data_IF_758092665632
#
_entry.id   IF_758092665632
#
_cell.length_a   1.000
_cell.length_b   1.000
_cell.length_c   1.000
_cell.angle_alpha   90.00
_cell.angle_beta   90.00
_cell.angle_gamma   90.00
#
_symmetry.space_group_name_H-M   'P 1'
#
loop_
_entity.id
_entity.type
_entity.pdbx_description
1 polymer ?
#
# COMPACT_ATOMS: atom_id res chain seq x y z
N UNK A 1 20.08 -30.65 -5.75
CA UNK A 1 19.99 -31.02 -4.58
C UNK A 1 18.70 -29.98 -4.11
N UNK A 2 17.89 -31.39 -3.18
CA UNK A 2 15.98 -31.26 -3.18
C UNK A 2 16.14 -30.02 -1.85
N UNK A 3 15.68 -28.91 -2.22
CA UNK A 3 15.55 -27.79 -1.10
C UNK A 3 14.46 -28.13 -0.12
N UNK A 4 14.92 -27.93 0.74
CA UNK A 4 14.22 -28.50 2.31
C UNK A 4 13.60 -27.03 3.03
N UNK A 5 12.58 -26.80 2.44
CA UNK A 5 11.45 -25.62 2.68
C UNK A 5 11.63 -25.89 4.17
N UNK A 6 10.99 -26.97 4.83
CA UNK A 6 10.76 -26.62 6.33
C UNK A 6 11.94 -26.23 7.25
N UNK A 7 13.19 -26.43 6.48
CA UNK A 7 14.56 -26.54 7.50
C UNK A 7 14.81 -24.84 7.29
N UNK A 8 14.17 -24.24 5.86
CA UNK A 8 14.71 -22.99 5.89
C UNK A 8 13.48 -21.98 6.35
N UNK A 9 12.21 -22.20 6.27
CA UNK A 9 11.07 -21.85 7.45
C UNK A 9 11.63 -22.14 8.17
N UNK A 10 11.71 -22.61 9.38
CA UNK A 10 12.49 -22.86 10.83
C UNK A 10 13.18 -22.26 11.05
N UNK A 11 14.46 -22.01 10.42
CA UNK A 11 15.59 -20.71 10.37
C UNK A 11 15.21 -19.54 10.16
N UNK A 12 14.61 -19.30 9.31
CA UNK A 12 13.38 -17.87 8.83
C UNK A 12 12.77 -17.16 10.02
N UNK A 13 11.99 -18.55 10.67
CA UNK A 13 10.94 -18.71 12.30
C UNK A 13 12.57 -18.20 13.55
N UNK A 14 13.43 -18.61 13.52
CA UNK A 14 14.43 -18.24 14.55
C UNK A 14 15.15 -16.90 14.35
N UNK A 15 15.43 -16.57 13.36
CA UNK A 15 15.84 -15.61 13.20
C UNK A 15 14.89 -14.11 13.46
N UNK A 16 13.61 -14.48 13.13
CA UNK A 16 12.60 -13.41 13.17
C UNK A 16 12.43 -13.21 14.65
N UNK A 17 11.94 -14.35 15.72
CA UNK A 17 12.20 -14.24 17.10
C UNK A 17 13.23 -13.50 17.47
N UNK A 18 14.74 -13.99 17.09
CA UNK A 18 15.85 -12.77 17.79
C UNK A 18 15.51 -12.09 17.51
N UNK A 19 15.39 -10.78 16.00
CA UNK A 19 15.23 -9.67 16.05
C UNK A 19 14.32 -8.89 16.63
N UNK A 20 12.90 -9.40 16.74
CA UNK A 20 11.88 -9.17 17.14
C UNK A 20 11.66 -9.14 18.75
N UNK A 21 12.45 -9.30 19.37
CA UNK A 21 12.41 -10.07 20.91
C UNK A 21 12.20 -8.23 21.84
N UNK A 22 13.34 -7.55 20.88
CA UNK A 22 12.87 -6.02 21.79
C UNK A 22 11.83 -4.75 20.99
N UNK A 23 11.17 -5.54 20.04
CA UNK A 23 10.31 -4.59 19.27
C UNK A 23 8.70 -4.50 20.29
N UNK A 24 8.44 -3.26 20.48
CA UNK A 24 6.82 -3.62 20.89
C UNK A 24 6.17 -4.39 20.42
N UNK A 25 5.43 -5.44 20.59
CA UNK A 25 4.27 -6.64 20.20
C UNK A 25 3.52 -5.67 19.23
N UNK A 26 2.88 -4.50 19.29
CA UNK A 26 2.07 -4.19 18.16
C UNK A 26 2.90 -4.13 17.18
N UNK A 27 4.06 -3.28 16.87
CA UNK A 27 4.47 -3.31 15.82
C UNK A 27 5.10 -4.54 15.47
N UNK A 28 5.42 -5.43 15.88
CA UNK A 28 6.06 -6.68 15.67
C UNK A 28 5.15 -7.41 15.00
N UNK A 29 3.83 -7.47 15.36
CA UNK A 29 2.57 -8.23 15.45
C UNK A 29 2.39 -7.59 13.55
N UNK A 30 2.38 -6.29 13.39
CA UNK A 30 2.02 -6.26 12.28
C UNK A 30 2.98 -6.19 11.13
N UNK A 31 4.43 -6.14 11.50
CA UNK A 31 4.95 -6.99 10.73
C UNK A 31 4.76 -7.98 10.43
N UNK A 32 5.01 -9.27 11.27
CA UNK A 32 4.71 -10.70 10.82
C UNK A 32 3.09 -10.88 9.89
N UNK A 33 2.06 -9.62 10.55
CA UNK A 33 1.24 -9.82 9.58
C UNK A 33 1.03 -9.13 8.12
N UNK A 34 2.41 -8.45 8.09
CA UNK A 34 2.38 -7.94 6.47
C UNK A 34 3.34 -8.76 5.95
N UNK A 35 4.10 -9.83 6.38
CA UNK A 35 4.98 -11.00 5.58
C UNK A 35 3.74 -12.07 5.55
N UNK A 36 2.67 -12.55 6.14
CA UNK A 36 1.83 -13.58 5.56
C UNK A 36 1.41 -12.86 4.82
N UNK A 37 0.29 -11.84 4.68
CA UNK A 37 -0.21 -11.68 3.38
C UNK A 37 0.90 -11.61 2.01
N UNK A 38 1.79 -10.86 2.30
CA UNK A 38 3.26 -10.59 1.11
C UNK A 38 3.07 -12.15 0.29
N UNK A 39 3.01 -12.52 1.57
CA UNK A 39 3.44 -14.37 1.42
C UNK A 39 2.25 -14.96 0.57
N UNK A 40 1.17 -14.31 0.89
CA UNK A 40 -0.11 -15.07 0.60
C UNK A 40 -0.19 -14.10 -1.66
N UNK A 41 0.16 -13.10 -1.16
CA UNK A 41 0.03 -12.46 -2.68
C UNK A 41 0.97 -12.73 -3.77
N UNK A 42 1.89 -13.15 -2.98
CA UNK A 42 3.08 -13.93 -3.76
C UNK A 42 2.73 -15.33 -4.04
N UNK A 43 2.31 -16.39 -3.28
CA UNK A 43 1.33 -17.22 -3.74
C UNK A 43 0.21 -17.08 -5.07
N UNK A 44 -0.75 -16.42 -4.55
CA UNK A 44 -1.39 -15.92 -5.43
C UNK A 44 -1.28 -16.06 -6.84
N UNK A 45 0.12 -15.14 -7.23
CA UNK A 45 1.07 -14.62 -8.14
C UNK A 45 1.23 -16.20 -8.81
N UNK A 46 1.97 -16.63 -8.16
CA UNK A 46 2.27 -17.87 -8.80
C UNK A 46 1.17 -18.86 -9.60
N UNK A 47 0.71 -18.88 -8.44
CA UNK A 47 -0.80 -20.22 -9.05
C UNK A 47 -1.54 -19.17 -9.91
N UNK A 48 -1.57 -17.65 -10.34
CA UNK A 48 -2.46 -17.39 -11.52
C UNK A 48 -4.08 -17.25 -10.57
N UNK A 49 -3.84 -17.76 -9.60
CA UNK A 49 -5.33 -17.38 -8.82
C UNK A 49 -5.06 -15.78 -7.98
N UNK A 50 -6.66 -15.77 -7.33
CA UNK A 50 -6.41 -14.23 -6.41
C UNK A 50 -6.60 -13.31 -6.77
N UNK A 51 -6.52 -13.15 -8.08
CA UNK A 51 -7.13 -11.87 -8.87
C UNK A 51 -8.16 -11.41 -8.22
N UNK A 52 -8.02 -10.20 -7.34
CA UNK A 52 -9.38 -9.64 -6.91
C UNK A 52 -9.72 -8.44 -7.98
N UNK A 53 -11.04 -8.20 -8.07
CA UNK A 53 -12.12 -7.34 -8.32
C UNK A 53 -11.15 -6.07 -8.44
N UNK A 54 -10.59 -5.60 -9.95
CA UNK A 54 -10.09 -4.60 -9.74
C UNK A 54 -11.27 -3.45 -10.00
N UNK A 55 -11.07 -1.69 -9.84
CA UNK A 55 -11.96 -1.11 -10.31
C UNK A 55 -12.18 -0.78 -11.68
N UNK A 56 -12.95 -0.78 -12.60
CA UNK A 56 -12.98 -0.91 -14.02
C UNK A 56 -12.88 0.33 -14.23
N UNK A 57 -12.16 -0.27 -15.65
CA UNK A 57 -11.50 1.32 -16.49
C UNK A 57 -10.54 2.00 -15.54
N UNK A 58 -9.60 1.77 -14.80
CA UNK A 58 -8.90 2.23 -13.82
C UNK A 58 -7.58 3.05 -14.87
N UNK A 59 -7.36 4.58 -14.70
CA UNK A 59 -7.00 5.47 -15.72
C UNK A 59 -5.85 6.78 -14.34
N UNK A 60 -5.05 7.07 -15.11
CA UNK A 60 -4.50 8.49 -14.55
C UNK A 60 -5.46 9.54 -13.95
N UNK A 61 -5.00 9.86 -12.58
CA UNK A 61 -5.79 10.93 -12.23
C UNK A 61 -7.44 9.74 -10.81
N UNK A 62 -7.15 8.64 -11.18
CA UNK A 62 -7.71 7.96 -9.97
C UNK A 62 -6.90 7.97 -8.86
N UNK A 63 -8.31 8.04 -7.79
CA UNK A 63 -7.48 7.49 -6.18
C UNK A 63 -8.10 6.46 -5.89
N UNK A 64 -6.80 5.31 -5.34
CA UNK A 64 -7.56 4.06 -5.00
C UNK A 64 -6.95 3.59 -3.70
N UNK A 65 -7.23 2.54 -3.32
CA UNK A 65 -6.74 2.13 -1.90
C UNK A 65 -6.03 1.07 -2.05
N UNK A 66 -4.52 1.32 -2.14
CA UNK A 66 -4.11 0.23 -2.19
C UNK A 66 -2.77 -0.12 -0.65
N UNK A 67 -2.59 -1.46 -0.55
CA UNK A 67 -1.65 -1.80 0.59
C UNK A 67 0.23 -1.48 0.14
N UNK A 68 0.67 -1.01 0.75
CA UNK A 68 2.24 -0.43 0.89
C UNK A 68 3.13 -1.49 1.50
N UNK A 69 2.42 -2.09 2.70
CA UNK A 69 2.90 -2.78 3.87
C UNK A 69 3.58 -2.57 4.96
N UNK A 70 4.59 -2.83 5.25
CA UNK A 70 5.62 -2.48 6.28
C UNK A 70 6.85 -1.91 5.65
N UNK A 71 7.35 -1.31 5.66
CA UNK A 71 8.56 -0.75 4.77
C UNK A 71 9.71 -0.49 5.83
N UNK A 72 10.64 0.42 5.17
CA UNK A 72 12.21 0.69 6.41
C UNK A 72 12.22 1.89 6.36
N UNK A 73 12.53 2.58 8.11
CA UNK A 73 12.62 3.67 8.33
C UNK A 73 11.71 4.45 7.69
N UNK A 74 12.05 6.03 7.03
CA UNK A 74 11.06 6.94 6.38
C UNK A 74 9.79 6.33 5.46
N UNK A 75 10.36 4.94 4.98
CA UNK A 75 9.52 4.32 4.04
C UNK A 75 7.97 4.80 4.41
N UNK A 76 6.97 5.14 3.56
CA UNK A 76 5.94 5.43 3.67
C UNK A 76 5.16 3.56 4.35
N UNK A 77 4.45 3.09 5.17
CA UNK A 77 4.34 1.79 5.52
C UNK A 77 2.64 2.07 6.74
N UNK A 78 1.90 0.84 5.90
CA UNK A 78 0.82 1.12 6.51
C UNK A 78 0.38 0.64 8.23
N UNK A 79 1.01 1.40 8.95
CA UNK A 79 0.89 1.02 10.50
C UNK A 79 -0.28 1.40 10.84
N UNK A 80 -1.48 0.60 11.42
CA UNK A 80 -2.54 0.68 11.90
C UNK A 80 -3.29 0.97 10.80
N UNK A 81 -2.97 0.60 9.66
CA UNK A 81 -4.31 0.81 8.45
C UNK A 81 -3.50 -0.23 8.02
N UNK A 82 -4.36 -0.60 6.84
CA UNK A 82 -4.46 -1.72 5.76
C UNK A 82 -4.37 -1.30 4.36
N UNK A 83 -3.42 -0.10 4.22
CA UNK A 83 -3.30 0.88 2.80
C UNK A 83 -3.63 2.29 3.40
N UNK A 84 -3.25 2.85 2.18
CA UNK A 84 -3.47 4.42 1.91
C UNK A 84 -4.11 4.69 0.56
N UNK A 85 -5.16 5.69 0.60
CA UNK A 85 -5.29 6.59 -0.46
C UNK A 85 -4.03 6.76 -1.69
N UNK A 86 -4.07 6.16 -2.61
CA UNK A 86 -3.07 6.63 -3.86
C UNK A 86 -3.81 6.82 -4.69
N UNK A 87 -3.06 8.02 -5.78
CA UNK A 87 -3.09 8.90 -7.20
C UNK A 87 -2.51 7.72 -8.40
N UNK A 88 -3.37 7.36 -8.83
CA UNK A 88 -2.81 6.49 -10.36
C UNK A 88 -1.96 7.35 -11.17
N UNK A 89 -0.71 7.62 -10.96
CA UNK A 89 -0.21 8.20 -12.77
C UNK A 89 0.32 7.59 -13.30
N UNK A 90 0.29 5.65 -13.40
CA UNK A 90 0.37 5.43 -14.56
C UNK A 90 -0.19 3.85 -14.74
N UNK A 91 -1.02 3.32 -15.41
CA UNK A 91 -1.76 1.77 -15.45
C UNK A 91 -0.94 1.39 -16.94
N UNK A 92 0.08 0.41 -16.41
CA UNK A 92 0.16 -0.91 -17.22
C UNK A 92 -0.26 -2.78 -17.00
N UNK A 93 0.24 -3.51 -17.41
CA UNK A 93 -0.64 -4.65 -17.62
C UNK A 93 -1.03 -5.36 -16.24
N UNK A 94 -0.24 -5.56 -15.93
CA UNK A 94 0.07 -6.16 -14.21
C UNK A 94 0.27 -5.12 -13.16
N UNK A 95 0.62 -3.96 -13.30
CA UNK A 95 1.30 -3.17 -12.44
C UNK A 95 0.57 -1.65 -12.44
N UNK A 96 1.09 -0.53 -11.58
CA UNK A 96 0.61 0.80 -11.79
C UNK A 96 1.83 1.34 -11.41
N UNK A 97 1.79 2.60 -11.54
CA UNK A 97 2.67 3.42 -10.64
C UNK A 97 2.14 4.63 -9.86
N UNK A 98 2.24 4.50 -8.72
CA UNK A 98 0.93 5.90 -8.01
C UNK A 98 2.28 6.25 -7.25
N UNK A 99 1.08 7.11 -6.57
CA UNK A 99 1.80 8.51 -5.09
C UNK A 99 1.09 8.06 -4.34
N UNK A 100 1.26 7.98 -2.99
CA UNK A 100 0.57 7.96 -2.11
C UNK A 100 0.20 9.29 -1.50
N UNK A 101 -1.00 9.03 -0.85
CA UNK A 101 -1.65 10.37 -0.04
C UNK A 101 -1.54 9.97 1.18
N UNK A 102 -1.55 11.51 2.13
CA UNK A 102 -1.62 11.30 3.15
C UNK A 102 -2.39 12.64 3.74
N UNK A 103 -3.27 12.43 4.89
CA UNK A 103 -4.19 13.53 5.59
C UNK A 103 -3.08 14.31 6.25
N UNK A 104 -1.71 13.99 6.50
CA UNK A 104 -0.64 14.73 7.27
C UNK A 104 0.18 15.53 6.01
N UNK A 105 0.12 16.63 6.88
CA UNK A 105 1.31 17.92 5.89
C UNK A 105 2.88 17.12 6.17
N UNK A 106 3.67 17.72 5.37
CA UNK A 106 4.83 17.49 5.85
C UNK A 106 5.65 18.94 5.72
N UNK A 107 5.86 19.68 6.81
CA UNK A 107 6.18 21.19 6.49
C UNK A 107 7.91 20.94 6.47
N UNK A 108 8.28 21.87 5.44
CA UNK A 108 9.62 22.15 5.10
C UNK A 108 10.35 20.78 3.75
N UNK A 109 9.11 19.85 3.58
CA UNK A 109 9.50 18.70 2.66
C UNK A 109 9.18 19.34 0.90
N UNK A 110 10.31 19.36 -0.02
CA UNK A 110 9.46 19.87 -1.51
C UNK A 110 9.42 18.31 -1.96
N UNK A 111 9.04 17.56 -1.01
CA UNK A 111 8.57 16.37 -2.01
C UNK A 111 7.26 15.96 -1.56
N UNK A 112 6.36 17.20 -0.92
CA UNK A 112 5.15 16.93 -0.21
C UNK A 112 3.75 18.11 -1.02
N UNK A 113 3.10 17.77 -1.71
CA UNK A 113 2.30 18.68 -2.64
C UNK A 113 0.97 18.44 -1.96
N UNK A 114 0.06 19.72 -1.94
CA UNK A 114 -0.99 19.62 -1.33
C UNK A 114 -2.51 19.96 -2.38
N UNK A 115 -3.13 19.17 -2.13
CA UNK A 115 -4.11 18.82 -3.42
C UNK A 115 -5.51 19.45 -2.68
N UNK A 116 -5.41 20.01 -1.66
CA UNK A 116 -6.74 20.93 -1.08
C UNK A 116 -7.30 19.66 -0.38
N UNK A 117 -8.70 20.09 -0.22
CA UNK A 117 -9.90 19.14 0.23
C UNK A 117 -10.40 18.49 -0.98
N UNK A 118 -10.14 17.25 -1.20
CA UNK A 118 -11.37 16.06 -1.68
C UNK A 118 -12.08 15.40 -1.09
N UNK A 119 -13.53 16.43 -1.19
CA UNK A 119 -14.82 15.89 -0.63
C UNK A 119 -14.77 14.18 -0.59
N UNK A 120 -14.49 13.97 -2.00
CA UNK A 120 -14.79 11.64 -1.77
C UNK A 120 -13.97 11.58 -0.50
N UNK A 121 -13.05 11.56 -0.59
CA UNK A 121 -11.65 11.16 0.37
C UNK A 121 -11.59 11.30 2.37
N UNK A 122 -12.16 12.20 2.41
CA UNK A 122 -12.21 12.58 3.64
C UNK A 122 -13.85 13.19 4.10
N UNK A 123 -13.95 12.92 5.43
CA UNK A 123 -15.64 13.20 5.55
C UNK A 123 -15.22 14.32 6.52
N UNK A 124 -14.23 14.87 7.16
CA UNK A 124 -13.58 15.73 8.17
C UNK A 124 -13.27 16.82 7.57
N UNK A 125 -12.97 16.80 6.29
CA UNK A 125 -12.41 18.22 5.24
C UNK A 125 -11.11 18.46 5.93
N UNK A 126 -10.46 17.41 6.01
CA UNK A 126 -8.95 17.15 5.81
C UNK A 126 -8.24 17.49 4.58
N UNK A 127 -7.33 17.65 4.40
CA UNK A 127 -6.18 17.72 2.81
C UNK A 127 -5.69 16.60 3.14
N UNK A 128 -5.65 16.43 1.62
CA UNK A 128 -5.04 15.66 0.89
C UNK A 128 -3.46 15.70 0.73
N UNK A 129 -2.51 15.41 0.76
CA UNK A 129 -1.07 15.62 0.46
C UNK A 129 -0.35 14.27 -0.30
N UNK A 130 0.28 15.01 -1.56
CA UNK A 130 0.42 13.64 -2.37
C UNK A 130 2.43 13.52 -2.05
N UNK A 131 2.93 12.43 -1.71
CA UNK A 131 3.86 11.78 -1.35
C UNK A 131 4.61 11.70 -2.10
N UNK A 132 5.27 12.63 -2.79
CA UNK A 132 6.42 12.23 -3.95
C UNK A 132 7.50 11.88 -3.75
N UNK A 133 8.07 11.44 -2.12
CA UNK A 133 9.37 10.38 -1.95
C UNK A 133 8.57 9.19 -1.49
N UNK A 134 7.30 8.82 -1.72
CA UNK A 134 6.89 7.54 -1.88
C UNK A 134 6.50 6.91 -2.85
N UNK A 135 6.41 7.40 -3.94
CA UNK A 135 5.66 7.33 -5.50
C UNK A 135 6.37 5.54 -5.84
N UNK A 136 6.29 4.97 -6.31
CA UNK A 136 6.56 3.62 -6.55
C UNK A 136 5.50 2.66 -7.52
N UNK A 137 5.71 1.89 -8.32
CA UNK A 137 5.64 0.67 -9.14
C UNK A 137 4.50 -0.46 -8.02
N UNK A 138 3.33 -0.52 -7.88
CA UNK A 138 2.87 -1.90 -7.62
C UNK A 138 1.90 -2.71 -8.31
N UNK A 139 2.36 -4.14 -8.05
CA UNK A 139 1.18 -4.90 -8.47
C UNK A 139 -0.30 -4.44 -8.04
N UNK A 140 -1.13 -4.76 -9.33
CA UNK A 140 -2.71 -4.37 -9.11
C UNK A 140 -3.23 -5.29 -8.25
N UNK A 141 -2.26 -6.66 -7.51
CA UNK A 141 -2.79 -7.64 -6.65
C UNK A 141 -3.15 -6.55 -5.28
N UNK A 142 -2.31 -5.12 -5.05
CA UNK A 142 -2.50 -4.60 -3.84
C UNK A 142 -3.47 -3.98 -3.72
N UNK A 143 -4.72 -3.23 -4.74
CA UNK A 143 -5.49 -2.69 -4.63
C UNK A 143 -6.20 -3.63 -3.78
N UNK A 144 -6.88 -2.70 -2.75
CA UNK A 144 -7.94 -3.61 -1.89
C UNK A 144 -9.60 -2.39 -2.05
N UNK A 145 -10.34 -3.34 -1.50
CA UNK A 145 -11.41 -2.48 -1.18
C UNK A 145 -11.25 -1.17 -0.81
N UNK A 146 -11.73 0.27 -0.90
CA UNK A 146 -11.99 1.42 -0.87
C UNK A 146 -12.55 1.60 0.23
N UNK A 147 -12.31 2.20 1.35
CA UNK A 147 -12.72 2.24 3.23
C UNK A 147 -14.36 3.38 2.30
N UNK A 148 -15.35 2.71 2.88
CA UNK A 148 -16.65 3.75 2.43
C UNK A 148 -17.00 4.17 1.48
N UNK A 149 -16.86 3.58 0.12
CA UNK A 149 -16.86 3.80 -1.36
C UNK A 149 -17.30 2.29 -1.84
N UNK A 150 -18.36 2.33 -2.46
CA UNK A 150 -18.76 1.74 -3.91
C UNK A 150 -18.25 1.26 -4.88
N UNK A 151 -17.60 2.28 -5.64
CA UNK A 151 -17.07 1.76 -6.99
C UNK A 151 -15.74 1.67 -6.78
N UNK A 152 -14.61 1.31 -5.54
CA UNK A 152 -13.31 1.24 -5.49
C UNK A 152 -12.42 2.44 -5.91
N UNK A 153 -13.09 3.27 -6.39
CA UNK A 153 -12.07 3.98 -6.76
C UNK A 153 -12.61 5.64 -6.70
N UNK A 154 -12.34 6.74 -6.42
CA UNK A 154 -12.69 8.30 -6.70
C UNK A 154 -11.69 8.87 -8.47
N UNK A 155 -12.04 9.21 -9.16
CA UNK A 155 -11.41 10.10 -10.27
C UNK A 155 -11.49 11.33 -10.10
N UNK A 156 -10.50 12.34 -9.89
CA UNK A 156 -9.94 13.63 -9.54
C UNK A 156 -10.32 14.27 -11.02
N UNK A 157 -10.94 15.78 -10.84
CA UNK A 157 -10.73 16.53 -11.93
C UNK A 157 -9.61 16.89 -12.94
N UNK A 158 -8.94 17.09 -13.91
CA UNK A 158 -8.39 17.24 -14.64
C UNK A 158 -7.47 18.48 -14.13
N UNK A 159 -7.78 19.73 -13.72
CA UNK A 159 -7.91 20.53 -12.62
C UNK A 159 -6.66 20.53 -11.39
N UNK A 160 -7.05 19.21 -11.01
CA UNK A 160 -6.00 19.07 -9.45
C UNK A 160 -4.44 17.74 -9.96
N UNK A 161 -4.62 17.68 -11.46
CA UNK A 161 -3.65 17.37 -11.76
C UNK A 161 -2.71 17.38 -12.63
#
# INVERSE_FOLDING_TARGET
MRYNLKRETDLLKYHLDDKLKNVKYEVAKEYIDWIDRQTTYFKESIDKAGYKTQPDNLARGDVIWAEFGINIGTELSDYHTRGHYALVWCVDLGNIIVIPLSSRDSPGSAMTFDLGIIPELSDDGSHSYLKLDAIRSISKRRIARMPGKTGGKVTLNDEVI
#
